data_IF_971697563611
#
_entry.id   IF_971697563611
#
_cell.length_a   1.000
_cell.length_b   1.000
_cell.length_c   1.000
_cell.angle_alpha   90.00
_cell.angle_beta   90.00
_cell.angle_gamma   90.00
#
_symmetry.space_group_name_H-M   'P 1'
#
loop_
_entity.id
_entity.type
_entity.pdbx_description
1 polymer ?
#
# COMPACT_ATOMS: atom_id res chain seq x y z
N UNK A 1 -13.75 5.81 18.89
CA UNK A 1 -13.25 4.07 19.52
C UNK A 1 -13.90 3.43 18.20
N UNK A 2 -13.01 2.82 17.72
CA UNK A 2 -13.65 1.52 17.19
C UNK A 2 -14.56 0.54 17.05
N UNK A 3 -15.48 -0.06 16.17
CA UNK A 3 -16.90 -0.75 16.59
C UNK A 3 -16.05 -2.24 16.53
N UNK A 4 -16.72 -2.97 17.44
CA UNK A 4 -16.30 -4.83 16.45
C UNK A 4 -17.15 -4.67 15.52
N UNK A 5 -15.66 -5.47 14.31
CA UNK A 5 -16.34 -5.90 12.84
C UNK A 5 -17.84 -6.33 12.79
N UNK A 6 -18.57 -7.38 14.16
CA UNK A 6 -20.05 -7.56 14.17
C UNK A 6 -20.86 -6.49 14.14
N UNK A 7 -20.48 -5.69 15.11
CA UNK A 7 -21.38 -4.28 14.89
C UNK A 7 -21.38 -3.22 13.43
N UNK A 8 -19.86 -3.18 12.84
CA UNK A 8 -20.24 -2.81 11.46
C UNK A 8 -20.78 -2.97 10.47
N UNK A 9 -20.92 -4.05 10.40
CA UNK A 9 -21.45 -5.26 9.49
C UNK A 9 -23.59 -4.80 9.07
N UNK A 10 -23.93 -4.47 10.67
CA UNK A 10 -25.13 -4.86 10.88
C UNK A 10 -25.59 -2.94 10.43
N UNK A 11 -24.35 -1.97 10.27
CA UNK A 11 -25.12 -1.07 9.73
C UNK A 11 -25.69 -0.59 8.38
N UNK A 12 -26.65 -0.31 7.83
CA UNK A 12 -26.62 0.36 6.84
C UNK A 12 -25.30 1.14 5.92
N UNK A 13 -25.39 1.35 4.73
CA UNK A 13 -24.66 1.31 3.95
C UNK A 13 -24.45 3.27 4.16
N UNK A 14 -25.29 3.83 3.78
CA UNK A 14 -25.07 5.09 4.46
C UNK A 14 -24.26 5.48 5.63
N UNK A 15 -24.67 4.69 7.17
CA UNK A 15 -24.30 4.67 8.34
C UNK A 15 -22.75 4.17 8.19
N UNK A 16 -22.25 3.51 7.39
CA UNK A 16 -21.02 3.07 7.47
C UNK A 16 -20.50 4.32 6.51
N UNK A 17 -20.72 4.49 5.83
CA UNK A 17 -20.20 5.98 4.94
C UNK A 17 -20.21 6.97 5.66
N UNK A 18 -20.99 7.15 6.33
CA UNK A 18 -20.93 8.69 7.45
C UNK A 18 -19.85 8.41 8.37
N UNK A 19 -19.74 7.34 9.04
CA UNK A 19 -18.70 6.61 10.03
C UNK A 19 -17.65 7.08 9.69
N UNK A 20 -16.97 5.72 8.27
CA UNK A 20 -15.91 6.07 7.58
C UNK A 20 -15.51 7.69 7.10
N UNK A 21 -16.28 8.30 6.94
CA UNK A 21 -16.05 10.19 6.37
C UNK A 21 -15.63 10.47 8.19
N UNK A 22 -16.40 10.14 8.81
CA UNK A 22 -15.87 10.80 10.22
C UNK A 22 -14.53 10.38 11.02
N UNK A 23 -14.36 9.37 10.76
CA UNK A 23 -13.37 8.52 11.63
C UNK A 23 -12.04 8.96 10.95
N UNK A 24 -12.21 8.89 8.84
CA UNK A 24 -11.40 9.34 8.27
C UNK A 24 -10.85 10.57 8.54
N UNK A 25 -11.86 11.92 8.86
CA UNK A 25 -11.26 13.34 9.05
C UNK A 25 -10.74 13.11 10.04
N UNK A 26 -11.09 12.66 11.72
CA UNK A 26 -10.21 12.32 12.65
C UNK A 26 -8.70 11.94 12.52
N UNK A 27 -8.49 10.89 11.81
CA UNK A 27 -7.85 10.44 11.56
C UNK A 27 -6.27 11.72 10.93
N UNK A 28 -6.96 12.33 9.90
CA UNK A 28 -6.34 13.09 9.04
C UNK A 28 -6.00 14.33 9.87
N UNK A 29 -6.85 14.18 10.96
CA UNK A 29 -6.60 15.48 12.17
C UNK A 29 -6.02 15.28 13.07
N UNK A 30 -5.82 13.99 13.43
CA UNK A 30 -4.58 13.65 14.53
C UNK A 30 -3.19 13.18 13.88
N UNK A 31 -2.84 12.91 12.72
CA UNK A 31 -2.13 13.02 11.51
C UNK A 31 -1.39 14.36 11.61
N UNK A 32 -2.33 15.23 10.87
CA UNK A 32 -1.83 16.76 11.33
C UNK A 32 -1.38 17.53 12.43
N UNK A 33 -1.68 16.79 13.91
CA UNK A 33 -1.03 17.39 15.24
C UNK A 33 0.28 16.74 15.35
N UNK A 34 0.93 16.08 14.32
CA UNK A 34 2.14 15.40 15.00
C UNK A 34 3.26 16.77 14.71
N UNK A 35 4.26 16.86 14.97
CA UNK A 35 5.85 17.69 14.39
C UNK A 35 6.51 17.29 13.41
N UNK A 36 5.69 16.26 12.44
CA UNK A 36 6.34 16.03 11.70
C UNK A 36 4.99 15.61 10.58
N UNK A 37 5.36 15.24 9.38
CA UNK A 37 4.38 14.25 8.55
C UNK A 37 5.62 12.86 7.75
N UNK A 38 4.93 12.05 7.28
CA UNK A 38 5.13 10.85 7.26
C UNK A 38 4.49 10.39 5.86
N UNK A 39 4.93 9.36 4.81
CA UNK A 39 4.42 8.51 3.76
C UNK A 39 4.96 6.78 3.89
N UNK A 40 4.42 6.31 3.01
CA UNK A 40 4.88 5.07 3.34
C UNK A 40 4.45 3.71 2.32
N UNK A 41 5.61 3.61 1.58
CA UNK A 41 5.05 2.31 1.00
C UNK A 41 5.60 1.11 1.62
N UNK A 42 5.10 0.07 0.53
CA UNK A 42 5.04 -1.59 1.47
C UNK A 42 6.38 -2.05 1.53
N UNK A 43 7.73 -1.75 1.34
CA UNK A 43 9.08 -1.38 1.51
C UNK A 43 9.53 -0.61 2.43
N UNK A 44 9.29 0.81 2.57
CA UNK A 44 10.26 1.77 3.55
C UNK A 44 8.99 3.11 3.79
N UNK A 45 9.35 3.95 4.59
CA UNK A 45 8.88 4.76 5.87
C UNK A 45 9.56 6.36 5.28
N UNK A 46 9.09 6.71 4.89
CA UNK A 46 9.39 8.11 4.45
C UNK A 46 8.74 9.70 5.58
N UNK A 47 9.84 9.75 6.68
CA UNK A 47 9.51 10.82 7.30
C UNK A 47 10.05 12.14 7.61
N UNK A 48 8.99 13.32 7.35
CA UNK A 48 9.75 14.76 7.14
C UNK A 48 9.72 15.55 8.15
N UNK A 49 10.61 15.86 8.79
CA UNK A 49 10.93 16.56 10.20
C UNK A 49 11.17 17.96 10.15
N UNK A 50 9.94 18.98 10.15
CA UNK A 50 10.23 20.46 9.71
C UNK A 50 11.42 20.75 10.87
N UNK A 51 12.68 21.87 10.61
CA UNK A 51 13.01 21.94 11.60
C UNK A 51 13.87 23.51 11.35
N UNK A 52 13.88 24.43 12.31
CA UNK A 52 13.91 25.93 12.28
C UNK A 52 15.06 26.38 10.65
N UNK A 53 14.50 27.85 10.32
CA UNK A 53 15.05 28.27 9.00
C UNK A 53 16.71 28.42 8.83
N UNK A 54 17.43 28.02 8.15
CA UNK A 54 19.41 27.87 8.27
C UNK A 54 19.64 26.77 8.76
N UNK A 55 18.93 25.96 9.31
CA UNK A 55 19.77 24.85 10.24
C UNK A 55 20.26 23.98 9.18
N UNK A 56 21.89 23.88 9.58
CA UNK A 56 22.79 23.22 8.66
C UNK A 56 22.85 21.73 9.66
N UNK A 57 23.02 20.65 8.33
CA UNK A 57 23.21 19.17 8.59
C UNK A 57 23.83 18.68 10.01
N UNK A 58 24.74 19.50 9.81
CA UNK A 58 25.97 19.35 11.50
C UNK A 58 25.44 19.57 12.78
N UNK A 59 24.19 20.58 12.70
CA UNK A 59 23.41 20.95 13.99
C UNK A 59 22.29 19.63 14.68
N UNK A 60 22.21 19.14 13.70
CA UNK A 60 21.10 17.90 13.68
C UNK A 60 21.55 16.57 14.21
N UNK A 61 21.00 16.58 15.17
CA UNK A 61 21.31 14.95 16.25
C UNK A 61 20.06 14.19 15.35
N UNK A 62 20.42 12.97 13.91
CA UNK A 62 19.56 12.36 13.66
C UNK A 62 20.42 11.10 14.52
N UNK A 63 19.67 10.19 15.03
CA UNK A 63 19.62 8.50 15.37
C UNK A 63 18.54 7.87 14.65
N UNK A 64 19.42 6.61 13.99
CA UNK A 64 18.43 5.67 13.38
C UNK A 64 19.05 4.50 14.12
N UNK A 65 17.77 3.98 14.68
CA UNK A 65 18.34 2.49 15.03
C UNK A 65 17.63 1.78 14.64
N UNK A 66 17.74 0.11 15.11
CA UNK A 66 16.47 -0.90 14.40
C UNK A 66 15.13 -1.06 15.01
N UNK A 67 15.60 -0.44 15.91
CA UNK A 67 13.52 0.00 16.99
C UNK A 67 13.29 1.65 17.04
N UNK A 68 14.20 2.14 17.38
CA UNK A 68 14.09 3.71 17.81
C UNK A 68 14.73 4.83 16.78
N UNK A 69 13.74 6.05 16.54
CA UNK A 69 14.50 7.32 15.67
C UNK A 69 14.13 7.92 16.46
N UNK A 70 15.60 9.25 16.57
CA UNK A 70 15.46 10.66 17.12
C UNK A 70 16.03 11.08 16.25
N UNK A 71 15.05 12.47 16.48
CA UNK A 71 15.48 13.76 15.20
C UNK A 71 14.86 14.77 15.74
N UNK A 72 16.15 15.69 15.41
CA UNK A 72 16.25 17.13 16.83
C UNK A 72 17.77 17.93 16.30
N UNK A 73 17.49 19.07 17.13
CA UNK A 73 18.43 19.67 17.26
C UNK A 73 20.03 19.44 18.34
N UNK A 74 20.84 19.63 18.37
CA UNK A 74 22.00 19.14 18.53
C UNK A 74 22.02 20.21 20.16
N UNK A 75 21.61 19.51 21.60
CA UNK A 75 21.84 20.53 22.67
C UNK A 75 20.40 20.99 22.85
N UNK A 76 19.21 20.85 22.23
CA UNK A 76 17.78 20.90 22.34
C UNK A 76 16.78 19.94 22.96
N UNK A 77 15.74 20.23 22.77
CA UNK A 77 14.91 18.76 22.86
C UNK A 77 14.49 18.29 21.28
N UNK A 78 14.63 16.80 21.72
CA UNK A 78 14.75 16.44 20.19
C UNK A 78 12.77 16.44 19.58
N UNK A 79 12.79 16.86 18.69
CA UNK A 79 11.66 17.19 17.66
C UNK A 79 10.54 15.61 17.71
N UNK A 80 10.74 14.73 17.10
CA UNK A 80 10.96 13.84 16.95
C UNK A 80 11.44 12.59 18.39
N UNK A 81 11.22 11.83 19.09
CA UNK A 81 12.16 10.44 19.58
C UNK A 81 10.92 9.67 20.31
N UNK A 82 11.15 8.53 20.12
CA UNK A 82 10.87 7.48 20.27
C UNK A 82 11.04 5.96 19.57
N UNK A 83 10.26 5.11 20.00
CA UNK A 83 10.18 3.50 19.59
C UNK A 83 9.56 3.45 18.63
N UNK A 84 10.11 3.33 17.08
CA UNK A 84 9.62 2.96 16.18
C UNK A 84 8.33 1.57 16.40
N UNK A 85 7.51 1.37 15.17
CA UNK A 85 6.57 0.51 15.60
C UNK A 85 6.80 -0.90 14.73
N UNK A 86 8.02 -0.83 13.67
CA UNK A 86 8.23 -2.02 13.68
C UNK A 86 10.11 -1.87 13.39
N UNK A 87 10.87 -3.12 13.21
CA UNK A 87 11.57 -2.99 12.80
C UNK A 87 12.70 -2.34 11.38
N UNK A 88 13.42 -1.97 11.31
CA UNK A 88 14.07 -1.49 10.14
C UNK A 88 15.53 -2.12 9.69
N UNK A 89 16.39 -1.87 8.55
CA UNK A 89 17.06 -2.14 8.32
C UNK A 89 17.77 -1.04 8.61
N UNK A 90 18.87 -0.71 9.44
CA UNK A 90 19.87 0.64 9.43
C UNK A 90 20.69 1.30 8.67
N UNK A 91 21.24 -0.23 8.44
CA UNK A 91 22.39 0.15 7.22
C UNK A 91 21.82 0.43 5.41
N UNK A 92 20.18 0.32 5.37
CA UNK A 92 19.48 1.01 3.93
C UNK A 92 18.63 2.33 4.23
N UNK A 93 18.88 2.42 5.89
CA UNK A 93 17.74 3.83 5.95
C UNK A 93 18.80 4.91 6.29
N UNK A 94 18.36 5.78 5.62
CA UNK A 94 19.38 7.26 5.39
C UNK A 94 18.47 8.57 6.02
N UNK A 95 19.55 9.62 5.89
CA UNK A 95 18.42 11.06 6.08
C UNK A 95 18.99 12.06 5.62
N UNK A 96 18.39 13.00 5.03
CA UNK A 96 19.09 14.49 4.40
C UNK A 96 18.24 15.32 4.86
N UNK A 97 18.96 16.72 4.32
CA UNK A 97 18.00 17.62 4.89
C UNK A 97 18.22 18.96 3.94
N UNK A 98 16.64 18.95 2.93
CA UNK A 98 16.72 19.83 2.16
C UNK A 98 15.50 20.86 2.31
N UNK A 99 15.35 22.21 2.01
CA UNK A 99 14.42 23.21 2.15
C UNK A 99 14.09 23.10 4.09
N UNK A 100 14.85 23.60 5.22
CA UNK A 100 14.90 23.43 6.58
C UNK A 100 13.86 22.37 6.93
N UNK A 101 13.89 21.09 6.17
CA UNK A 101 13.18 19.93 6.48
C UNK A 101 14.22 18.40 6.59
N UNK A 102 14.19 17.74 7.73
CA UNK A 102 14.76 16.65 8.06
C UNK A 102 14.16 15.70 7.30
N UNK A 103 14.71 14.74 6.33
CA UNK A 103 13.81 13.98 5.50
C UNK A 103 14.60 12.44 5.70
N UNK A 104 13.78 11.71 6.40
CA UNK A 104 14.01 10.15 7.08
C UNK A 104 13.76 9.21 6.06
N UNK A 105 14.57 8.48 5.32
CA UNK A 105 14.35 7.37 4.79
C UNK A 105 14.21 6.51 5.63
N UNK A 106 13.54 5.39 5.70
CA UNK A 106 13.68 4.22 6.54
C UNK A 106 13.02 2.70 5.65
N UNK A 107 14.06 2.20 5.82
CA UNK A 107 13.84 0.35 5.15
C UNK A 107 13.32 0.06 6.03
N UNK A 108 11.95 -0.90 5.63
CA UNK A 108 11.33 -1.91 6.74
C UNK A 108 12.03 -2.94 6.00
N UNK A 109 12.62 -3.63 7.74
CA UNK A 109 13.07 -4.89 7.82
C UNK A 109 11.58 -6.39 7.57
N UNK A 110 9.99 -5.86 7.38
CA UNK A 110 9.25 -6.57 7.25
C UNK A 110 9.10 -5.64 5.86
N UNK A 111 9.17 -6.02 4.63
CA UNK A 111 8.61 -5.17 3.23
C UNK A 111 6.88 -6.16 3.15
N UNK A 112 6.59 -6.55 3.75
CA UNK A 112 5.50 -7.25 3.26
C UNK A 112 4.63 -6.18 4.35
N UNK A 113 4.66 -5.68 4.91
CA UNK A 113 3.38 -5.02 6.26
C UNK A 113 3.05 -3.48 6.41
N UNK A 114 2.10 -3.16 6.27
CA UNK A 114 1.63 -1.75 6.18
C UNK A 114 1.87 -1.37 8.07
N UNK A 115 2.72 0.12 7.95
CA UNK A 115 2.93 0.48 9.74
C UNK A 115 1.22 1.25 9.80
N UNK A 116 1.70 1.35 11.32
CA UNK A 116 0.10 1.64 11.92
C UNK A 116 0.66 3.20 12.07
N UNK A 117 1.57 3.75 12.27
CA UNK A 117 2.20 4.59 13.14
C UNK A 117 4.09 4.43 12.71
N UNK A 118 4.33 5.55 13.30
CA UNK A 118 5.84 5.77 12.69
C UNK A 118 6.29 5.37 14.19
N UNK A 119 6.01 5.70 15.30
CA UNK A 119 6.30 6.10 16.65
C UNK A 119 5.05 4.94 17.36
N UNK A 120 5.77 4.21 18.12
CA UNK A 120 4.86 3.45 18.75
C UNK A 120 3.61 4.07 20.18
N UNK A 121 4.25 5.38 20.33
CA UNK A 121 3.17 6.48 21.26
C UNK A 121 2.23 7.10 20.09
N UNK A 122 1.87 7.34 19.05
CA UNK A 122 1.89 8.39 18.02
C UNK A 122 0.14 7.52 17.55
N UNK A 123 -0.53 8.63 17.31
CA UNK A 123 -2.08 7.88 16.62
C UNK A 123 -1.80 7.12 15.12
N UNK A 124 -2.72 5.84 15.82
CA UNK A 124 -2.39 5.06 14.47
C UNK A 124 -3.45 5.62 13.22
N UNK A 125 -2.97 5.13 11.96
CA UNK A 125 -3.86 4.78 10.80
C UNK A 125 -4.45 3.63 10.65
N UNK A 126 -5.52 3.77 9.90
CA UNK A 126 -6.20 2.70 9.38
C UNK A 126 -5.43 2.16 7.96
N UNK A 127 -4.62 0.64 8.28
CA UNK A 127 -4.00 0.49 7.19
C UNK A 127 -4.48 -0.24 6.76
N UNK A 128 -6.18 -0.74 6.29
CA UNK A 128 -7.05 -1.02 5.50
C UNK A 128 -7.45 -0.71 4.22
N UNK A 129 -7.05 1.04 4.79
CA UNK A 129 -7.60 1.83 3.30
C UNK A 129 -6.68 2.38 2.84
N UNK A 130 -4.97 2.10 2.64
CA UNK A 130 -4.21 1.97 2.18
C UNK A 130 -4.10 1.74 0.94
N UNK A 131 -4.37 2.48 -0.17
CA UNK A 131 -4.28 2.26 -1.68
C UNK A 131 -2.76 2.35 -2.04
N UNK A 132 -2.12 1.16 -2.51
CA UNK A 132 -1.03 1.20 -2.60
C UNK A 132 -0.54 1.77 -3.85
N UNK A 133 0.40 2.79 -3.66
CA UNK A 133 0.96 4.00 -5.78
C UNK A 133 0.66 2.92 -6.76
N UNK A 134 0.80 1.62 -6.89
CA UNK A 134 1.34 0.67 -8.29
C UNK A 134 -0.37 0.15 -8.15
N UNK A 135 -1.14 0.44 -7.49
CA UNK A 135 -2.87 -0.51 -7.41
C UNK A 135 -3.29 0.04 -8.84
N UNK A 136 -2.66 1.41 -9.89
CA UNK A 136 -4.15 1.39 -11.23
C UNK A 136 -2.85 0.69 -12.05
N UNK A 137 -4.01 0.13 -12.60
CA UNK A 137 -3.93 -0.61 -13.80
C UNK A 137 -2.95 0.07 -14.79
N UNK A 138 -3.16 1.38 -15.18
CA UNK A 138 -2.37 2.07 -15.78
C UNK A 138 -1.02 2.34 -15.72
N UNK A 139 -0.53 2.21 -14.16
CA UNK A 139 0.84 2.23 -13.96
C UNK A 139 1.73 0.63 -14.12
N UNK A 140 1.00 -0.25 -14.17
CA UNK A 140 1.61 -1.17 -14.96
C UNK A 140 2.46 -1.12 -16.07
N UNK A 141 3.41 -1.82 -16.52
CA UNK A 141 3.83 -2.13 -17.75
C UNK A 141 3.01 -3.08 -18.88
N UNK A 142 3.44 -2.89 -19.95
CA UNK A 142 2.33 -3.44 -21.07
C UNK A 142 2.49 -4.92 -21.04
N UNK A 143 2.97 -5.61 -20.66
CA UNK A 143 2.84 -7.10 -20.51
C UNK A 143 2.33 -7.10 -18.97
N UNK A 144 2.66 -6.47 -18.03
CA UNK A 144 2.24 -6.98 -16.86
C UNK A 144 0.27 -6.74 -16.70
N UNK A 145 0.48 -5.37 -17.24
CA UNK A 145 -0.76 -5.05 -17.08
C UNK A 145 -1.97 -5.59 -18.07
N UNK A 146 -1.34 -6.53 -19.66
CA UNK A 146 -1.88 -7.22 -20.09
C UNK A 146 -2.25 -8.58 -19.39
N UNK A 147 -1.41 -9.34 -18.63
CA UNK A 147 -1.17 -10.63 -17.98
C UNK A 147 -2.33 -10.08 -16.52
N UNK A 148 -2.66 -9.00 -16.01
CA UNK A 148 -3.35 -8.85 -14.80
C UNK A 148 -5.12 -8.61 -15.48
N UNK A 149 -5.02 -8.01 -16.48
CA UNK A 149 -6.31 -7.63 -17.31
C UNK A 149 -7.09 -8.91 -17.76
N UNK A 150 -5.81 -10.11 -18.21
CA UNK A 150 -6.93 -11.76 -18.71
C UNK A 150 -6.67 -11.85 -17.23
N UNK A 151 -6.20 -12.09 -16.36
CA UNK A 151 -6.86 -12.61 -15.17
C UNK A 151 -7.94 -11.96 -14.63
N UNK A 152 -7.88 -10.69 -14.16
CA UNK A 152 -9.36 -10.16 -14.17
C UNK A 152 -10.90 -10.47 -14.87
N UNK A 153 -10.57 -10.43 -16.48
CA UNK A 153 -11.05 -11.10 -17.12
C UNK A 153 -12.23 -12.65 -16.80
N UNK A 154 -10.94 -13.63 -16.89
CA UNK A 154 -11.21 -14.83 -16.82
C UNK A 154 -11.64 -15.31 -15.14
N UNK A 155 -11.27 -14.51 -13.91
CA UNK A 155 -11.76 -14.24 -13.07
C UNK A 155 -13.51 -13.99 -12.90
N UNK A 156 -13.71 -12.65 -13.68
CA UNK A 156 -15.21 -12.41 -14.15
C UNK A 156 -16.14 -13.09 -14.59
N UNK A 157 -15.33 -13.98 -16.17
CA UNK A 157 -16.47 -14.93 -16.53
C UNK A 157 -16.12 -16.46 -15.57
N UNK A 158 -15.28 -16.49 -14.61
CA UNK A 158 -15.95 -18.05 -14.07
C UNK A 158 -16.57 -17.55 -13.00
N UNK A 159 -17.06 -16.14 -12.27
CA UNK A 159 -17.80 -15.69 -11.96
C UNK A 159 -19.31 -15.97 -12.47
N UNK A 160 -19.52 -16.05 -13.42
CA UNK A 160 -20.45 -15.94 -14.12
C UNK A 160 -20.72 -17.10 -14.91
N UNK A 161 -20.07 -17.86 -14.91
CA UNK A 161 -20.17 -19.56 -15.45
C UNK A 161 -19.90 -19.48 -16.86
N UNK A 162 -19.26 -18.37 -17.49
CA UNK A 162 -18.76 -18.44 -18.66
C UNK A 162 -17.50 -18.64 -19.08
N UNK A 163 -16.87 -19.39 -20.33
CA UNK A 163 -15.76 -19.83 -20.72
C UNK A 163 -14.64 -18.90 -20.89
N UNK A 164 -13.61 -18.77 -19.90
CA UNK A 164 -12.06 -18.45 -20.02
C UNK A 164 -11.22 -18.00 -21.06
N UNK A 165 -10.67 -17.00 -21.33
CA UNK A 165 -9.70 -16.56 -22.44
C UNK A 165 -9.24 -18.07 -23.26
N UNK A 166 -8.46 -18.77 -22.18
CA UNK A 166 -7.95 -19.64 -22.58
C UNK A 166 -9.08 -20.88 -23.03
N UNK A 167 -10.18 -20.85 -22.47
CA UNK A 167 -11.19 -21.86 -23.53
C UNK A 167 -11.90 -21.60 -24.34
N UNK A 168 -12.57 -20.08 -24.68
CA UNK A 168 -12.50 -19.50 -25.66
C UNK A 168 -11.58 -19.57 -27.52
N UNK A 169 -10.03 -19.07 -26.87
CA UNK A 169 -9.47 -19.42 -27.97
C UNK A 169 -9.35 -20.75 -28.14
N UNK A 170 -9.50 -21.85 -27.25
CA UNK A 170 -9.69 -23.29 -27.55
C UNK A 170 -10.59 -23.65 -28.22
N UNK A 171 -12.14 -23.13 -27.91
CA UNK A 171 -13.24 -23.16 -28.57
C UNK A 171 -13.25 -22.68 -30.19
N UNK A 172 -12.68 -21.44 -30.33
CA UNK A 172 -12.39 -21.12 -31.74
C UNK A 172 -11.49 -21.67 -32.63
N UNK A 173 -10.04 -22.35 -32.44
CA UNK A 173 -9.18 -23.22 -32.80
C UNK A 173 -9.96 -24.58 -33.31
N UNK A 174 -10.51 -25.10 -32.15
CA UNK A 174 -11.45 -26.34 -32.53
C UNK A 174 -12.95 -26.00 -33.84
N UNK A 175 -12.84 -24.84 -33.32
CA UNK A 175 -14.09 -24.67 -34.60
C UNK A 175 -13.41 -24.76 -35.63
N UNK A 176 -11.86 -23.82 -36.21
CA UNK A 176 -11.26 -23.64 -37.36
C UNK A 176 -11.05 -24.52 -37.69
N UNK A 177 -11.10 -25.87 -36.43
CA UNK A 177 -10.27 -27.10 -36.91
C UNK A 177 -11.65 -28.06 -37.69
N UNK A 178 -12.66 -27.38 -37.39
CA UNK A 178 -13.56 -28.46 -38.13
C UNK A 178 -14.43 -27.63 -38.75
N UNK A 179 -14.18 -26.69 -39.55
CA UNK A 179 -14.44 -25.88 -40.68
C UNK A 179 -13.10 -26.63 -41.59
N UNK A 180 -11.95 -26.74 -41.62
CA UNK A 180 -10.72 -27.19 -42.41
C UNK A 180 -11.20 -28.96 -42.38
N UNK A 181 -11.86 -29.44 -42.04
CA UNK A 181 -11.81 -31.18 -41.56
C UNK A 181 -13.66 -31.19 -41.48
N UNK A 182 -13.87 -31.28 -42.68
CA UNK A 182 -15.44 -31.36 -42.35
C UNK A 182 -15.59 -32.61 -42.35
N UNK A 183 -14.79 -33.72 -43.17
CA UNK A 183 -15.60 -34.94 -42.79
C UNK A 183 -14.86 -36.08 -41.67
N UNK A 184 -14.07 -35.22 -40.25
CA UNK A 184 -14.31 -35.54 -39.39
C UNK A 184 -15.38 -35.72 -38.09
N UNK A 185 -15.96 -36.68 -37.23
CA UNK A 185 -16.93 -36.74 -36.32
C UNK A 185 -16.32 -35.69 -35.23
N UNK A 186 -17.06 -34.93 -34.67
CA UNK A 186 -16.33 -34.09 -33.07
C UNK A 186 -17.36 -34.27 -32.21
N UNK A 187 -18.22 -34.93 -32.46
CA UNK A 187 -19.58 -35.02 -31.48
C UNK A 187 -18.84 -35.06 -30.17
N UNK A 188 -17.67 -36.23 -29.85
CA UNK A 188 -17.12 -36.66 -28.51
C UNK A 188 -16.06 -35.99 -28.33
N UNK A 189 -15.88 -34.78 -28.96
CA UNK A 189 -14.41 -34.05 -28.78
C UNK A 189 -15.01 -33.57 -26.76
N UNK A 190 -13.74 -33.64 -26.44
CA UNK A 190 -14.18 -33.35 -24.53
C UNK A 190 -13.09 -32.46 -24.54
N UNK A 191 -13.22 -31.00 -24.62
CA UNK A 191 -12.65 -29.57 -24.51
C UNK A 191 -11.70 -30.03 -22.40
N UNK A 192 -10.64 -30.40 -22.85
CA UNK A 192 -9.71 -30.55 -21.38
C UNK A 192 -8.90 -29.26 -21.14
#
# INVERSE_FOLDING_TARGET
MAIPDEEYDKLSKEERDARDKGDRAREIAEQAALPYSWTQELGEVDVTVPVPKGTRGKQLNVVIQKKKLVVGLKGEEPILSGELCKEIKVEDSTWTLQDDQALVHLEKLNNQTWWENVLTHDPKIDTRKIEPANSKLSDLDGETRGMVEKMMFDNQQKQLGKPTSDEMKKMETLKKFQEAHPELDFSNAKIS
#
